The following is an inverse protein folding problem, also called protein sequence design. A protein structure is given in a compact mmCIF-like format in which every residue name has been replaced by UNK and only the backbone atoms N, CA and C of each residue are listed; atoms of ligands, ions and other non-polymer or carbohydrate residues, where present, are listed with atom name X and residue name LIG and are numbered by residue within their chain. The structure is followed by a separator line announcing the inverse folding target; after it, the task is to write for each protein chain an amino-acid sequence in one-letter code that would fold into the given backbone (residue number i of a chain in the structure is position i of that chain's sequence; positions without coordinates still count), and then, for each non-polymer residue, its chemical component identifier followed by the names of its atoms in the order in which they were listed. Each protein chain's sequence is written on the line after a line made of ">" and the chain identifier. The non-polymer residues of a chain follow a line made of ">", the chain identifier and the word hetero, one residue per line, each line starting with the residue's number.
data_IF_461367802009
#
_entry.id   IF_461367802009
#
_cell.length_a   1.000
_cell.length_b   1.000
_cell.length_c   1.000
_cell.angle_alpha   90.00
_cell.angle_beta   90.00
_cell.angle_gamma   90.00
#
_symmetry.space_group_name_H-M   'P 1'
#
loop_
_entity.id
_entity.type
_entity.pdbx_description
1 polymer ?
#
# COMPACT_ATOMS: atom_id res chain seq x y z
N UNK A 1 30.36 15.25 29.59
CA UNK A 1 31.40 14.16 29.42
C UNK A 1 32.20 14.46 30.59
N UNK A 2 32.53 14.11 31.70
CA UNK A 2 33.83 14.31 32.46
C UNK A 2 34.67 13.02 32.02
N UNK A 3 36.21 13.72 32.00
CA UNK A 3 36.94 12.79 30.99
C UNK A 3 37.63 12.04 32.39
N UNK A 4 37.26 10.60 32.23
CA UNK A 4 37.68 9.38 33.17
C UNK A 4 39.14 9.75 33.43
N UNK A 5 39.18 10.80 34.54
CA UNK A 5 40.87 10.85 35.39
C UNK A 5 40.89 9.16 35.98
N UNK A 6 41.98 8.89 36.70
CA UNK A 6 42.25 7.49 37.28
C UNK A 6 41.79 7.92 38.60
N UNK A 7 42.08 9.31 39.25
CA UNK A 7 41.12 9.41 40.33
C UNK A 7 39.31 9.36 40.61
N UNK A 8 38.97 8.77 39.22
CA UNK A 8 37.40 8.27 39.26
C UNK A 8 37.11 7.15 38.58
N UNK A 9 38.54 6.27 38.60
CA UNK A 9 38.25 4.84 37.49
C UNK A 9 36.94 4.20 38.46
N UNK A 10 36.66 4.05 39.69
CA UNK A 10 35.69 3.27 40.37
C UNK A 10 34.32 3.55 39.75
N UNK A 11 33.97 4.78 39.76
CA UNK A 11 32.74 4.88 39.45
C UNK A 11 32.55 5.64 37.60
N UNK A 12 33.50 5.41 37.30
CA UNK A 12 33.88 5.41 35.38
C UNK A 12 33.32 3.98 34.80
N UNK A 13 34.20 3.10 35.60
CA UNK A 13 34.17 1.57 34.82
C UNK A 13 32.82 0.93 34.95
N UNK A 14 31.73 1.00 35.92
CA UNK A 14 30.44 0.65 35.76
C UNK A 14 29.66 1.68 34.34
N UNK A 15 30.07 2.52 34.50
CA UNK A 15 29.36 3.17 33.39
C UNK A 15 29.69 2.92 31.58
N UNK A 16 30.99 2.46 31.64
CA UNK A 16 31.42 2.59 30.51
C UNK A 16 31.60 1.48 30.48
N UNK A 17 31.18 0.34 31.40
CA UNK A 17 30.83 -1.22 30.85
C UNK A 17 29.15 -1.43 30.43
N UNK A 18 28.30 -0.23 31.03
CA UNK A 18 27.08 -0.23 30.97
C UNK A 18 27.03 0.29 29.22
N UNK A 19 27.47 0.90 29.04
CA UNK A 19 27.34 1.76 27.57
C UNK A 19 27.94 0.97 26.48
N UNK A 20 29.02 -0.20 26.65
CA UNK A 20 29.30 -1.06 26.37
C UNK A 20 28.47 -2.06 26.08
N UNK A 21 28.14 -2.62 27.07
CA UNK A 21 26.53 -3.81 27.05
C UNK A 21 25.21 -3.00 26.02
N UNK A 22 24.94 -1.57 26.32
CA UNK A 22 24.31 -1.07 25.28
C UNK A 22 24.13 -1.42 23.87
N UNK A 23 25.43 -0.56 23.71
CA UNK A 23 26.16 -0.92 22.31
C UNK A 23 26.09 -2.11 21.46
N UNK A 24 26.56 -3.38 22.46
CA UNK A 24 26.62 -4.32 21.91
C UNK A 24 24.85 -5.39 21.91
N UNK A 25 23.70 -4.67 22.52
CA UNK A 25 22.69 -4.90 22.56
C UNK A 25 21.48 -4.16 21.69
N UNK A 26 22.55 -3.11 21.08
CA UNK A 26 21.86 -2.15 20.19
C UNK A 26 22.44 -2.62 18.61
N UNK A 27 23.24 -3.38 18.73
CA UNK A 27 24.56 -3.26 17.68
C UNK A 27 23.18 -4.22 16.26
N UNK A 28 22.64 -5.22 16.95
CA UNK A 28 21.75 -6.20 15.85
C UNK A 28 20.34 -5.21 15.57
N UNK A 29 19.87 -4.39 16.08
CA UNK A 29 19.09 -3.43 16.04
C UNK A 29 19.55 -2.36 14.75
N UNK A 30 20.34 -1.94 14.71
CA UNK A 30 21.12 -0.37 13.68
C UNK A 30 20.30 -1.21 12.73
N UNK A 31 21.12 -1.76 11.63
CA UNK A 31 21.28 -2.48 10.73
C UNK A 31 19.01 -2.65 9.91
N UNK A 32 18.68 -3.72 10.81
CA UNK A 32 17.41 -3.30 10.85
C UNK A 32 16.42 -2.54 10.97
N UNK A 33 16.65 -1.88 11.51
CA UNK A 33 16.32 -0.56 11.61
C UNK A 33 16.43 0.69 10.69
N UNK A 34 17.57 0.99 9.97
CA UNK A 34 18.01 0.99 8.89
C UNK A 34 17.56 0.85 7.86
N UNK A 35 17.11 -0.35 7.94
CA UNK A 35 16.45 -1.21 6.46
C UNK A 35 14.93 -0.88 6.30
N UNK A 36 14.23 -0.96 7.72
CA UNK A 36 12.93 -0.16 7.99
C UNK A 36 12.76 1.39 7.58
N UNK A 37 13.81 1.99 7.88
CA UNK A 37 13.79 3.20 7.56
C UNK A 37 13.65 3.56 6.00
N UNK A 38 14.61 2.69 5.25
CA UNK A 38 14.78 2.93 3.66
C UNK A 38 13.92 2.35 3.00
N UNK A 39 12.80 1.12 3.45
CA UNK A 39 12.14 0.19 2.72
C UNK A 39 10.81 1.49 2.95
N UNK A 40 10.71 2.22 4.14
CA UNK A 40 9.47 2.90 4.23
C UNK A 40 9.61 4.22 3.22
N UNK A 41 10.76 5.26 3.32
CA UNK A 41 11.22 6.45 3.08
C UNK A 41 11.32 6.48 1.58
N UNK A 42 12.13 5.05 1.42
CA UNK A 42 12.85 5.33 -0.46
C UNK A 42 12.07 5.09 -1.45
N UNK A 43 11.59 5.55 -2.22
CA UNK A 43 11.15 5.10 -3.44
C UNK A 43 11.08 3.60 -4.26
N UNK A 44 9.84 3.19 -4.71
CA UNK A 44 10.76 1.96 -4.92
C UNK A 44 11.21 2.01 -6.69
N UNK A 45 12.32 1.44 -6.44
CA UNK A 45 13.02 1.68 -7.99
C UNK A 45 12.39 0.88 -9.09
N UNK A 46 11.26 1.55 -9.93
CA UNK A 46 10.58 1.09 -11.18
C UNK A 46 11.23 0.74 -12.14
N UNK A 47 12.79 1.76 -12.50
CA UNK A 47 13.07 1.72 -13.49
C UNK A 47 13.13 -0.05 -13.92
N UNK A 48 13.98 -0.79 -12.92
CA UNK A 48 13.81 -2.40 -13.67
C UNK A 48 12.70 -3.01 -14.28
N UNK A 49 11.60 -2.50 -14.12
CA UNK A 49 10.40 -3.00 -14.75
C UNK A 49 9.98 -2.32 -15.48
N UNK A 50 10.64 -1.40 -16.23
CA UNK A 50 10.42 -0.70 -17.13
C UNK A 50 10.21 -0.86 -18.49
N UNK A 51 10.90 -2.00 -19.05
CA UNK A 51 11.03 -2.69 -20.03
C UNK A 51 9.57 -3.87 -20.11
N UNK A 52 9.51 -4.61 -18.79
CA UNK A 52 7.66 -5.09 -18.84
C UNK A 52 6.44 -4.45 -18.77
N UNK A 53 6.96 -3.39 -18.64
CA UNK A 53 5.69 -1.60 -18.37
C UNK A 53 5.61 -1.88 -20.49
N UNK A 54 6.34 -1.21 -21.08
CA UNK A 54 6.42 -1.55 -22.09
C UNK A 54 5.75 -2.21 -23.04
N UNK A 55 6.73 -4.04 -22.68
CA UNK A 55 5.67 -5.07 -23.02
C UNK A 55 4.18 -4.84 -23.05
N UNK A 56 3.49 -4.98 -21.79
CA UNK A 56 2.29 -4.90 -21.97
C UNK A 56 1.61 -3.77 -22.27
N UNK A 57 1.94 -2.40 -22.21
CA UNK A 57 1.64 -1.46 -23.11
C UNK A 57 1.74 -1.38 -24.78
N UNK A 58 2.44 -2.62 -25.22
CA UNK A 58 2.40 -3.18 -26.49
C UNK A 58 1.27 -4.11 -26.46
N UNK A 59 1.52 -5.06 -26.19
CA UNK A 59 -0.24 -5.59 -26.13
C UNK A 59 -1.44 -5.14 -26.10
N UNK A 60 -1.85 -4.44 -24.64
CA UNK A 60 -2.66 -3.51 -24.81
C UNK A 60 -3.07 -2.83 -25.81
N UNK A 61 -1.82 -2.18 -27.19
CA UNK A 61 -2.24 -1.49 -28.14
C UNK A 61 -2.79 -1.94 -29.32
N UNK A 62 -2.50 -3.76 -29.25
CA UNK A 62 -3.22 -4.03 -30.28
C UNK A 62 -4.87 -4.17 -29.96
N UNK A 63 -5.36 -4.02 -29.08
CA UNK A 63 -6.35 -4.07 -28.04
C UNK A 63 -7.06 -2.60 -28.90
N UNK A 64 -6.64 -1.57 -28.57
CA UNK A 64 -7.33 -0.42 -28.71
C UNK A 64 -7.07 -0.04 -30.64
N UNK A 65 -6.82 -0.39 -31.36
CA UNK A 65 -6.96 -0.85 -32.80
C UNK A 65 -8.74 -1.48 -32.80
N UNK A 66 -8.83 -3.10 -32.70
CA UNK A 66 -10.02 -3.24 -32.10
C UNK A 66 -11.21 -2.24 -31.90
N UNK A 67 -10.48 -1.60 -30.87
CA UNK A 67 -11.71 -1.16 -30.25
C UNK A 67 -11.79 -0.05 -30.91
N UNK A 68 -11.27 0.88 -31.21
CA UNK A 68 -11.71 2.04 -32.52
C UNK A 68 -12.50 1.28 -33.59
N UNK A 69 -12.29 0.04 -33.95
CA UNK A 69 -12.67 -0.13 -35.48
C UNK A 69 -13.80 -1.00 -34.63
N UNK A 70 -14.44 -0.95 -34.26
CA UNK A 70 -15.83 -1.05 -33.08
C UNK A 70 -16.17 0.17 -33.13
N UNK A 71 -15.59 1.01 -32.31
CA UNK A 71 -16.15 2.34 -32.31
C UNK A 71 -16.74 3.22 -33.41
N UNK A 72 -15.80 3.15 -34.83
CA UNK A 72 -15.93 3.52 -35.86
C UNK A 72 -17.31 2.72 -36.48
N UNK A 73 -17.59 1.60 -36.37
CA UNK A 73 -18.48 0.81 -36.80
C UNK A 73 -19.86 0.71 -35.83
N UNK A 74 -20.35 1.19 -34.89
CA UNK A 74 -20.95 1.12 -33.82
C UNK A 74 -21.44 2.87 -34.53
N UNK A 75 -20.61 3.74 -34.68
CA UNK A 75 -20.53 5.16 -34.66
C UNK A 75 -21.97 5.31 -36.61
N UNK A 76 -21.31 4.62 -37.40
CA UNK A 76 -21.23 4.15 -39.07
C UNK A 76 -22.94 3.76 -38.58
N UNK A 77 -23.11 2.74 -38.22
CA UNK A 77 -24.72 1.99 -37.94
C UNK A 77 -25.51 2.53 -37.35
N UNK A 78 -24.91 3.87 -36.36
CA UNK A 78 -26.01 4.33 -34.84
C UNK A 78 -26.29 5.81 -35.89
N UNK A 79 -26.18 5.83 -37.28
CA UNK A 79 -26.23 7.27 -38.26
C UNK A 79 -28.18 7.52 -38.18
N UNK A 80 -29.12 6.57 -38.02
CA UNK A 80 -30.38 7.01 -37.87
C UNK A 80 -30.58 7.11 -36.55
N UNK A 81 -30.27 7.16 -35.66
CA UNK A 81 -30.95 7.23 -34.43
C UNK A 81 -29.71 8.11 -33.30
N UNK A 82 -30.54 9.36 -33.19
CA UNK A 82 -29.81 10.34 -32.53
C UNK A 82 -29.14 10.14 -31.25
N UNK A 83 -29.89 9.19 -30.55
CA UNK A 83 -29.98 8.79 -29.23
C UNK A 83 -28.05 7.65 -29.10
N UNK A 84 -28.50 6.61 -29.97
CA UNK A 84 -27.23 6.10 -30.36
C UNK A 84 -26.29 6.28 -30.55
N UNK A 85 -25.93 7.51 -31.65
CA UNK A 85 -25.17 8.37 -32.44
C UNK A 85 -23.85 9.22 -31.35
N UNK A 86 -25.12 9.62 -30.21
CA UNK A 86 -24.65 10.33 -29.16
C UNK A 86 -23.90 9.57 -28.15
N UNK A 87 -24.35 8.34 -27.74
CA UNK A 87 -23.35 7.21 -27.09
C UNK A 87 -22.27 6.82 -27.51
N UNK A 88 -22.10 6.60 -29.18
CA UNK A 88 -21.36 6.19 -29.59
C UNK A 88 -19.66 7.20 -29.80
N UNK A 89 -20.40 8.39 -29.86
CA UNK A 89 -19.51 9.27 -30.18
C UNK A 89 -18.33 9.46 -28.62
N UNK A 90 -19.32 9.68 -27.34
CA UNK A 90 -19.13 9.59 -26.12
C UNK A 90 -18.22 8.09 -25.87
N UNK A 91 -18.40 7.30 -26.25
CA UNK A 91 -17.68 5.68 -26.15
C UNK A 91 -16.29 5.77 -26.95
N UNK A 92 -16.10 7.22 -28.32
CA UNK A 92 -14.97 6.89 -28.99
C UNK A 92 -13.78 8.16 -28.25
N UNK A 93 -14.62 9.14 -27.46
CA UNK A 93 -13.88 9.75 -26.58
C UNK A 93 -13.24 8.96 -25.57
N UNK A 94 -13.86 8.37 -25.14
CA UNK A 94 -13.48 7.63 -23.86
C UNK A 94 -12.20 7.20 -24.52
N UNK A 95 -12.81 5.68 -26.02
CA UNK A 95 -11.01 5.24 -26.17
C UNK A 95 -9.61 6.08 -26.14
N UNK A 96 -10.43 7.03 -26.47
CA UNK A 96 -9.14 7.95 -27.30
C UNK A 96 -8.11 8.43 -26.04
N UNK A 97 -9.06 8.66 -24.74
CA UNK A 97 -8.44 9.14 -23.45
C UNK A 97 -7.78 7.87 -23.02
N UNK A 98 -8.33 7.02 -23.04
CA UNK A 98 -7.86 5.76 -22.72
C UNK A 98 -6.47 5.65 -22.91
N UNK A 99 -6.32 5.44 -24.84
CA UNK A 99 -4.89 5.77 -25.54
C UNK A 99 -3.62 6.34 -24.47
N UNK A 100 -4.27 7.67 -24.54
CA UNK A 100 -2.90 9.12 -23.72
C UNK A 100 -3.08 8.61 -22.56
N UNK A 101 -4.13 8.15 -21.59
CA UNK A 101 -3.61 7.52 -20.03
C UNK A 101 -2.87 6.35 -20.15
N UNK A 102 -2.80 5.17 -20.99
CA UNK A 102 -2.31 4.09 -20.74
C UNK A 102 -0.56 4.57 -20.95
N UNK A 103 -0.52 5.49 -22.08
CA UNK A 103 0.73 5.89 -22.21
C UNK A 103 1.23 7.02 -21.53
N UNK A 104 0.76 7.56 -20.62
CA UNK A 104 0.83 8.54 -19.81
C UNK A 104 1.16 7.41 -18.59
N UNK A 105 0.73 6.04 -18.28
CA UNK A 105 0.48 5.68 -16.98
C UNK A 105 1.94 5.44 -15.84
N UNK A 106 3.38 5.37 -16.94
CA UNK A 106 4.07 5.22 -16.14
C UNK A 106 4.41 5.93 -15.20
N UNK A 107 4.59 7.29 -15.84
CA UNK A 107 4.77 8.75 -15.27
C UNK A 107 3.59 8.56 -14.19
N UNK A 108 2.86 8.64 -14.02
CA UNK A 108 1.36 8.74 -13.01
C UNK A 108 2.04 7.96 -12.09
N UNK A 109 2.66 6.73 -11.91
CA UNK A 109 2.51 5.48 -11.58
C UNK A 109 3.97 6.16 -10.37
N UNK A 110 4.86 7.03 -11.54
CA UNK A 110 6.46 7.27 -10.79
C UNK A 110 6.08 8.59 -9.98
N UNK A 111 5.38 9.24 -10.50
CA UNK A 111 4.99 10.63 -9.79
C UNK A 111 4.28 10.30 -8.19
N UNK A 112 3.78 9.62 -8.17
CA UNK A 112 2.74 8.80 -7.21
C UNK A 112 3.63 7.83 -5.98
N UNK A 113 4.43 7.39 -6.55
CA UNK A 113 5.60 6.69 -5.74
C UNK A 113 5.90 7.85 -4.93
N UNK A 114 6.85 9.04 -6.06
CA UNK A 114 7.68 9.95 -5.22
C UNK A 114 6.92 10.84 -4.72
N UNK A 115 5.84 11.36 -4.32
CA UNK A 115 5.28 11.71 -3.43
C UNK A 115 4.33 11.34 -2.50
N UNK A 116 4.30 9.65 -2.59
CA UNK A 116 4.21 9.14 -1.32
C UNK A 116 5.27 9.03 -0.26
N UNK A 117 6.75 8.87 -1.00
CA UNK A 117 8.35 8.16 -0.38
C UNK A 117 8.62 9.68 0.36
N UNK A 118 8.06 11.61 -0.56
CA UNK A 118 8.23 12.26 0.21
C UNK A 118 7.52 12.31 1.27
N UNK A 119 6.09 12.67 1.28
CA UNK A 119 5.45 12.72 2.68
C UNK A 119 5.83 11.68 3.91
N UNK A 120 6.27 10.18 3.43
CA UNK A 120 7.04 9.16 4.34
C UNK A 120 8.16 10.06 4.66
N UNK A 121 8.72 10.47 4.08
CA UNK A 121 10.55 10.89 4.30
C UNK A 121 9.83 12.19 4.96
N UNK A 122 9.04 13.22 5.03
CA UNK A 122 8.83 14.13 5.86
C UNK A 122 8.09 13.58 6.95
N UNK A 123 7.29 12.86 7.21
CA UNK A 123 6.78 12.56 8.30
C UNK A 123 7.97 11.77 9.40
N UNK A 124 8.66 10.93 8.89
CA UNK A 124 10.14 10.04 9.21
C UNK A 124 10.89 11.07 10.14
N UNK A 125 11.01 12.57 9.56
CA UNK A 125 11.90 13.48 9.99
C UNK A 125 11.76 13.93 11.06
N UNK A 126 10.64 13.89 11.33
CA UNK A 126 9.73 14.53 13.18
C UNK A 126 9.82 13.72 13.69
N UNK A 127 10.59 12.77 13.43
CA UNK A 127 10.53 11.22 14.83
C UNK A 127 11.88 11.47 15.12
N UNK A 128 12.36 11.41 16.69
CA UNK A 128 13.35 11.20 16.96
C UNK A 128 14.29 10.15 16.84
N UNK A 129 15.80 10.11 16.12
CA UNK A 129 16.55 8.61 15.81
C UNK A 129 16.73 8.06 17.12
N UNK A 130 16.71 8.88 18.13
CA UNK A 130 17.46 8.02 19.32
C UNK A 130 15.79 7.42 19.78
N UNK A 131 14.55 7.03 19.45
CA UNK A 131 13.49 6.78 19.60
C UNK A 131 13.38 5.58 19.38
N UNK A 132 14.30 4.72 18.29
CA UNK A 132 14.06 3.21 17.71
C UNK A 132 15.16 3.29 18.65
N UNK A 133 16.22 3.50 19.53
CA UNK A 133 17.23 2.82 20.44
C UNK A 133 16.83 2.36 21.61
N UNK A 134 17.11 1.48 22.03
CA UNK A 134 16.76 0.91 23.76
C UNK A 134 17.38 1.64 24.62
N UNK A 135 16.94 2.39 25.38
CA UNK A 135 17.64 3.28 26.62
C UNK A 135 17.75 2.56 27.99
N UNK A 136 18.35 1.90 28.42
CA UNK A 136 18.55 1.29 29.86
C UNK A 136 18.70 2.28 31.00
N UNK A 137 17.69 3.06 31.80
CA UNK A 137 17.82 3.86 32.85
C UNK A 137 17.97 3.86 33.84
N UNK A 138 18.19 2.14 34.04
CA UNK A 138 18.74 1.61 35.72
C UNK A 138 19.62 0.15 35.18
N UNK A 139 20.10 0.00 36.30
CA UNK A 139 20.66 -1.20 36.17
C UNK A 139 19.54 -2.93 36.04
N UNK A 140 18.59 -2.01 37.06
CA UNK A 140 17.50 -3.66 37.18
C UNK A 140 16.22 -3.88 36.35
N UNK A 141 16.40 -2.47 35.11
CA UNK A 141 16.06 -2.99 34.31
C UNK A 141 16.41 -3.63 33.12
N UNK A 142 17.89 -3.42 33.18
CA UNK A 142 18.35 -4.77 32.05
C UNK A 142 18.14 -5.84 31.80
N UNK A 143 17.94 -6.50 32.67
CA UNK A 143 17.59 -7.70 32.43
C UNK A 143 16.45 -8.35 32.10
N UNK A 144 14.93 -7.19 32.00
CA UNK A 144 13.86 -7.14 31.51
C UNK A 144 13.88 -6.72 30.02
N UNK A 145 15.04 -5.48 29.95
CA UNK A 145 15.01 -5.43 28.73
C UNK A 145 15.65 -6.02 27.71
N UNK A 146 16.64 -7.03 28.02
CA UNK A 146 17.18 -8.14 27.46
C UNK A 146 16.09 -9.05 27.11
N UNK A 147 14.77 -9.67 28.02
CA UNK A 147 14.10 -10.27 27.46
C UNK A 147 13.48 -10.14 26.48
N UNK A 148 12.60 -8.52 26.35
CA UNK A 148 11.88 -7.78 25.77
C UNK A 148 12.39 -7.79 24.23
N UNK A 149 14.08 -7.74 24.44
CA UNK A 149 15.14 -6.86 22.97
C UNK A 149 14.70 -8.30 22.60
N UNK A 150 14.59 -9.52 22.62
CA UNK A 150 14.33 -10.82 21.61
C UNK A 150 12.89 -10.82 21.06
N UNK A 151 11.91 -10.38 22.08
CA UNK A 151 10.51 -10.05 21.40
C UNK A 151 10.60 -8.91 20.00
N UNK A 152 11.03 -8.19 20.89
CA UNK A 152 11.54 -6.94 19.84
C UNK A 152 12.49 -7.36 18.34
N UNK A 153 13.26 -7.79 18.41
CA UNK A 153 14.06 -8.33 17.52
C UNK A 153 13.15 -9.16 16.26
N UNK A 154 12.53 -9.63 17.31
CA UNK A 154 11.33 -10.95 16.06
C UNK A 154 10.41 -9.92 15.31
N UNK A 155 9.54 -9.24 16.12
CA UNK A 155 8.87 -7.99 15.59
C UNK A 155 9.81 -7.16 14.33
N UNK A 156 10.84 -6.86 14.60
CA UNK A 156 11.61 -6.09 13.20
C UNK A 156 11.70 -6.84 12.57
N UNK A 157 12.42 -8.14 12.70
CA UNK A 157 12.61 -9.27 11.45
C UNK A 157 11.08 -9.30 10.69
N UNK A 158 9.87 -9.45 11.44
CA UNK A 158 8.43 -9.97 10.73
C UNK A 158 8.03 -8.51 9.94
N UNK A 159 8.85 -7.06 10.36
CA UNK A 159 8.22 -5.93 9.94
C UNK A 159 8.98 -5.33 8.81
N UNK A 160 10.51 -6.05 8.81
CA UNK A 160 11.36 -6.26 7.54
C UNK A 160 10.78 -6.86 6.48
N UNK A 161 10.41 -8.38 7.01
CA UNK A 161 9.61 -8.84 5.89
C UNK A 161 8.65 -8.65 5.10
N UNK A 162 7.55 -7.68 5.97
CA UNK A 162 6.09 -7.41 5.01
C UNK A 162 6.24 -6.41 4.88
N UNK A 163 7.43 -5.16 5.26
CA UNK A 163 7.88 -4.04 4.12
C UNK A 163 8.69 -4.60 2.73
N UNK A 164 9.31 -5.83 2.66
CA UNK A 164 9.90 -6.28 1.54
C UNK A 164 8.85 -6.85 0.46
N UNK A 165 7.68 -7.46 0.75
CA UNK A 165 6.68 -8.15 0.35
C UNK A 165 5.92 -6.72 -0.57
N UNK A 166 5.49 -5.88 0.37
CA UNK A 166 5.10 -4.81 -0.13
C UNK A 166 5.86 -3.60 -1.18
N UNK A 167 7.17 -3.92 -0.96
CA UNK A 167 7.68 -3.56 -2.01
C UNK A 167 8.28 -4.02 -3.06
N UNK A 168 8.02 -4.89 -3.53
CA UNK A 168 7.98 -6.40 -4.55
C UNK A 168 6.48 -6.31 -4.96
N UNK A 169 5.46 -6.38 -4.12
CA UNK A 169 3.92 -5.78 -4.33
C UNK A 169 3.98 -4.51 -5.78
N UNK A 170 4.61 -3.25 -4.97
CA UNK A 170 4.40 -2.67 -5.94
C UNK A 170 5.26 -2.38 -6.80
N UNK A 171 6.72 -3.08 -7.11
CA UNK A 171 7.00 -3.26 -8.14
C UNK A 171 6.52 -4.00 -9.11
N UNK A 172 5.73 -5.06 -9.11
CA UNK A 172 4.83 -5.35 -10.07
C UNK A 172 3.50 -4.70 -10.35
N UNK A 173 3.20 -4.07 -9.28
CA UNK A 173 1.76 -2.76 -9.49
C UNK A 173 2.62 -1.83 -10.50
N UNK A 174 3.25 -1.62 -11.25
CA UNK A 174 3.92 -0.76 -12.32
C UNK A 174 3.13 -1.43 -13.25
N UNK A 175 3.81 -2.95 -13.53
CA UNK A 175 2.90 -3.67 -14.54
C UNK A 175 1.43 -3.83 -14.77
N UNK A 176 0.69 -3.93 -13.28
CA UNK A 176 -0.70 -3.95 -13.36
C UNK A 176 -1.29 -2.64 -13.90
N UNK A 177 -0.92 -1.67 -13.34
CA UNK A 177 -1.26 -0.18 -13.42
C UNK A 177 -2.23 -0.08 -14.77
N UNK A 178 -1.28 0.26 -16.09
CA UNK A 178 -1.60 0.56 -17.16
C UNK A 178 -2.88 -0.30 -17.42
N UNK A 179 -2.71 -1.68 -16.88
CA UNK A 179 -4.47 -2.33 -17.44
C UNK A 179 -5.41 -2.19 -16.39
N UNK A 180 -5.23 -1.83 -15.30
CA UNK A 180 -6.01 -1.35 -14.49
C UNK A 180 -6.83 0.13 -14.90
N UNK A 181 -5.72 0.96 -15.50
CA UNK A 181 -6.74 1.55 -16.49
C UNK A 181 -7.28 1.89 -17.99
N UNK A 182 -6.96 0.70 -18.34
CA UNK A 182 -7.31 0.16 -19.81
C UNK A 182 -8.70 -0.32 -19.18
N UNK A 183 -8.62 -1.34 -18.20
CA UNK A 183 -10.31 -2.35 -17.55
C UNK A 183 -11.17 -0.54 -17.17
N UNK A 184 -10.67 0.15 -16.76
CA UNK A 184 -11.39 1.66 -16.28
C UNK A 184 -12.30 1.98 -17.22
N UNK A 185 -12.29 1.56 -18.62
CA UNK A 185 -12.71 2.72 -19.60
C UNK A 185 -13.78 1.16 -20.56
N UNK A 186 -13.33 0.21 -20.25
CA UNK A 186 -14.25 -0.65 -20.46
C UNK A 186 -15.76 -0.82 -19.88
N UNK A 187 -16.55 -0.76 -20.48
CA UNK A 187 -18.08 -1.12 -19.99
C UNK A 187 -18.45 -2.26 -19.12
N UNK A 188 -17.92 -3.51 -19.65
CA UNK A 188 -17.77 -4.91 -18.91
C UNK A 188 -16.75 -4.81 -17.68
N UNK A 189 -15.97 -4.37 -18.14
CA UNK A 189 -14.63 -4.38 -17.03
C UNK A 189 -14.41 -3.05 -15.95
N UNK A 190 -15.05 -2.21 -16.04
CA UNK A 190 -14.89 -0.85 -15.01
C UNK A 190 -14.79 -1.27 -13.48
N UNK A 191 -15.52 -2.01 -13.25
CA UNK A 191 -15.50 -2.45 -11.58
C UNK A 191 -13.63 -2.68 -11.85
N UNK A 192 -13.65 -3.64 -12.26
CA UNK A 192 -11.96 -4.35 -12.17
C UNK A 192 -10.70 -3.61 -12.37
N UNK A 193 -10.62 -2.50 -13.40
CA UNK A 193 -10.15 -1.37 -13.58
C UNK A 193 -10.10 -0.72 -12.48
N UNK A 194 -11.37 -0.05 -11.58
CA UNK A 194 -11.06 0.86 -10.45
C UNK A 194 -10.89 -0.27 -9.55
N UNK A 195 -11.27 -1.25 -9.02
CA UNK A 195 -10.42 -1.85 -7.71
C UNK A 195 -8.96 -2.56 -8.07
N UNK A 196 -8.70 -2.57 -9.26
CA UNK A 196 -6.77 -2.49 -9.22
C UNK A 196 -6.30 -1.21 -9.13
N UNK A 197 -6.59 -0.34 -9.06
CA UNK A 197 -6.40 0.99 -9.13
C UNK A 197 -6.64 1.51 -7.74
N UNK A 198 -7.55 1.10 -7.04
CA UNK A 198 -7.82 1.74 -5.29
C UNK A 198 -6.75 0.60 -4.87
N UNK A 199 -6.77 -0.54 -5.11
CA UNK A 199 -5.88 -1.57 -4.12
C UNK A 199 -3.99 -0.95 -4.56
N UNK A 200 -4.09 -0.80 -5.80
CA UNK A 200 -2.75 -0.12 -5.72
C UNK A 200 -1.88 1.03 -4.93
N UNK A 201 -3.22 2.20 -5.30
CA UNK A 201 -3.12 3.33 -4.38
C UNK A 201 -2.87 3.28 -2.56
N UNK A 202 -3.88 2.01 -2.28
CA UNK A 202 -3.42 1.83 -1.06
C UNK A 202 -2.30 1.51 -0.49
N UNK A 203 -1.74 0.42 -1.52
CA UNK A 203 -0.52 -0.07 -1.28
C UNK A 203 0.55 0.80 -1.00
N UNK A 204 0.52 1.70 -1.99
CA UNK A 204 1.39 2.55 -2.23
C UNK A 204 1.78 4.32 -1.30
N UNK A 205 0.51 3.87 -0.58
CA UNK A 205 0.62 5.02 0.44
C UNK A 205 0.59 4.56 1.72
N UNK A 206 0.70 3.34 1.74
CA UNK A 206 0.70 2.57 3.02
C UNK A 206 1.51 2.80 3.85
N UNK A 207 3.20 3.07 3.60
CA UNK A 207 4.66 3.62 4.54
C UNK A 207 3.83 4.86 4.80
N UNK A 208 3.31 5.95 4.50
CA UNK A 208 2.97 7.45 5.24
C UNK A 208 2.08 7.20 6.16
N UNK A 209 0.84 6.72 6.19
CA UNK A 209 -0.10 6.08 7.44
C UNK A 209 1.13 5.11 8.33
N UNK A 210 1.69 4.27 8.13
CA UNK A 210 2.88 3.39 9.33
C UNK A 210 3.65 4.94 9.82
N UNK A 211 4.48 5.93 9.21
CA UNK A 211 4.78 6.89 9.58
C UNK A 211 4.35 7.89 10.25
N UNK A 212 2.82 7.71 10.30
CA UNK A 212 2.10 8.80 11.15
C UNK A 212 1.51 7.79 12.49
N UNK A 213 1.63 6.79 12.33
CA UNK A 213 1.32 5.74 13.43
C UNK A 213 2.80 6.13 14.34
N UNK A 214 3.86 6.10 13.72
CA UNK A 214 5.26 5.73 14.48
C UNK A 214 6.03 7.48 14.84
N UNK A 215 5.35 8.51 14.13
CA UNK A 215 4.99 9.90 15.05
C UNK A 215 4.03 9.64 16.18
N UNK A 216 2.93 9.28 15.93
CA UNK A 216 1.89 9.60 17.44
C UNK A 216 2.67 8.83 18.55
N UNK A 217 3.24 7.76 18.51
CA UNK A 217 3.92 6.77 19.39
C UNK A 217 5.30 7.74 19.79
N UNK A 218 5.93 8.07 19.18
CA UNK A 218 6.85 8.96 19.19
C UNK A 218 6.84 9.92 20.25
N UNK A 219 5.74 10.74 19.80
CA UNK A 219 5.39 11.91 20.83
C UNK A 219 4.65 11.11 22.52
N UNK A 220 3.98 10.32 22.39
CA UNK A 220 3.74 9.07 23.40
C UNK A 220 5.01 9.28 24.56
N UNK A 221 5.89 8.70 23.68
CA UNK A 221 7.15 8.77 24.61
C UNK A 221 7.71 9.71 25.33
N UNK A 222 7.43 11.21 24.90
CA UNK A 222 8.11 12.27 25.85
C UNK A 222 7.61 12.52 27.15
N UNK A 223 6.42 11.50 27.37
CA UNK A 223 5.58 11.58 28.63
C UNK A 223 6.55 10.86 29.40
N UNK A 224 6.78 11.26 30.47
CA UNK A 224 7.43 10.81 31.19
C UNK A 224 7.31 9.52 32.23
N UNK A 225 6.21 9.04 32.27
CA UNK A 225 5.39 8.19 32.93
C UNK A 225 6.10 6.64 31.79
N UNK A 226 6.21 6.80 30.60
CA UNK A 226 6.76 6.00 29.56
C UNK A 226 8.09 5.66 29.40
N UNK A 227 9.00 6.69 30.38
CA UNK A 227 9.80 6.32 30.38
C UNK A 227 10.92 4.90 30.24
N UNK A 228 9.96 4.20 31.03
CA UNK A 228 10.32 2.71 32.14
C UNK A 228 9.98 2.24 31.19
N UNK A 229 8.99 2.09 30.23
CA UNK A 229 8.19 0.92 29.70
C UNK A 229 8.31 1.35 27.77
N UNK A 230 9.36 2.00 27.56
CA UNK A 230 10.17 2.40 26.24
C UNK A 230 9.88 1.12 25.30
N UNK A 231 10.31 0.22 25.71
CA UNK A 231 10.66 -1.16 24.84
C UNK A 231 9.16 -1.62 24.75
N UNK A 232 8.07 -1.57 25.72
CA UNK A 232 7.24 -2.52 25.31
C UNK A 232 6.02 -1.30 24.35
N UNK A 233 6.41 -0.01 24.51
CA UNK A 233 5.47 0.91 23.55
C UNK A 233 6.00 0.81 22.46
N UNK A 234 7.51 0.47 21.82
CA UNK A 234 8.40 0.18 20.63
C UNK A 234 7.55 -1.46 20.01
N UNK A 235 7.48 -2.11 20.84
CA UNK A 235 7.03 -3.44 20.29
C UNK A 235 5.95 -3.19 20.08
N UNK A 236 4.95 -2.82 20.99
CA UNK A 236 3.56 -2.28 20.35
C UNK A 236 3.37 -1.67 18.89
N UNK A 237 4.07 -0.33 18.64
CA UNK A 237 4.45 0.02 17.60
C UNK A 237 4.44 -0.78 16.59
N UNK A 238 5.67 -1.56 16.24
CA UNK A 238 5.70 -2.08 15.38
C UNK A 238 4.60 -3.14 15.05
N UNK A 239 4.11 -3.83 16.00
CA UNK A 239 3.30 -4.77 15.89
C UNK A 239 1.87 -4.30 15.81
N UNK A 240 1.80 -3.34 16.00
CA UNK A 240 0.20 -2.14 15.30
C UNK A 240 0.57 -1.95 13.91
N UNK A 241 2.12 -1.45 13.08
CA UNK A 241 2.19 -2.02 11.80
C UNK A 241 2.10 -3.13 11.02
N UNK A 242 2.58 -3.42 11.97
CA UNK A 242 2.19 -5.10 11.09
C UNK A 242 1.10 -5.58 10.56
N UNK A 243 0.32 -5.36 12.26
CA UNK A 243 -1.11 -5.56 12.03
C UNK A 243 -1.84 -4.50 10.62
N UNK A 244 -1.75 -3.39 10.59
CA UNK A 244 -2.35 -2.79 9.99
C UNK A 244 -1.79 -3.17 8.26
N UNK A 245 -0.58 -3.36 8.22
CA UNK A 245 -0.28 -3.93 6.91
C UNK A 245 -0.82 -5.22 6.72
N UNK A 246 -1.02 -6.04 7.33
CA UNK A 246 -1.95 -7.65 7.04
C UNK A 246 -3.28 -7.28 6.94
N UNK A 247 -3.75 -6.42 7.84
CA UNK A 247 -4.82 -6.07 7.73
C UNK A 247 -5.13 -5.37 6.39
N UNK A 248 -4.93 -4.45 5.96
CA UNK A 248 -5.00 -3.66 4.47
C UNK A 248 -4.60 -4.99 3.35
N UNK A 249 -3.47 -5.47 3.31
CA UNK A 249 -3.47 -6.61 2.43
C UNK A 249 -4.46 -7.46 1.96
N UNK A 250 -4.97 -8.02 3.28
CA UNK A 250 -6.32 -8.68 3.28
C UNK A 250 -7.45 -8.56 2.71
N UNK A 251 -7.89 -7.23 3.09
CA UNK A 251 -8.70 -6.35 2.73
C UNK A 251 -8.64 -6.17 1.40
N UNK A 252 -7.65 -6.21 0.76
CA UNK A 252 -7.62 -5.70 -0.45
C UNK A 252 -7.77 -6.74 -1.39
N UNK A 253 -6.98 -7.75 -0.90
CA UNK A 253 -7.73 -9.55 -1.52
C UNK A 253 -9.31 -9.62 -1.51
N UNK A 254 -10.29 -9.47 -0.35
CA UNK A 254 -11.22 -9.32 -0.21
C UNK A 254 -11.91 -9.15 -0.65
N UNK A 255 -11.64 -7.77 -0.91
CA UNK A 255 -12.50 -6.44 -1.53
C UNK A 255 -12.24 -6.80 -2.95
N UNK A 256 -10.81 -7.63 -3.68
CA UNK A 256 -11.22 -7.80 -4.85
C UNK A 256 -12.13 -9.32 -5.05
N UNK A 257 -11.75 -9.79 -4.40
CA UNK A 257 -12.72 -11.20 -4.73
C UNK A 257 -14.01 -11.01 -4.62
N UNK A 258 -14.36 -10.17 -3.65
CA UNK A 258 -15.95 -9.96 -3.63
C UNK A 258 -16.75 -9.25 -4.94
N UNK A 259 -15.40 -8.30 -5.26
CA UNK A 259 -15.88 -7.40 -6.86
C UNK A 259 -15.83 -8.35 -7.62
N UNK A 260 -15.09 -9.40 -8.00
CA UNK A 260 -15.69 -10.15 -9.15
C UNK A 260 -16.72 -11.34 -9.04
N UNK A 261 -17.35 -12.10 -7.59
CA UNK A 261 -18.34 -12.36 -7.58
C UNK A 261 -19.23 -11.36 -7.75
N UNK A 262 -19.55 -10.31 -7.41
CA UNK A 262 -20.42 -8.99 -8.06
C UNK A 262 -21.20 -8.46 -9.49
N UNK A 263 -20.08 -9.19 -10.00
CA UNK A 263 -20.17 -8.90 -11.14
C UNK A 263 -20.57 -9.82 -12.47
N UNK A 264 -21.44 -9.27 -13.44
CA UNK A 264 -22.29 -10.23 -14.25
C UNK A 264 -21.09 -11.85 -14.70
N UNK A 265 -20.18 -11.86 -14.72
CA UNK A 265 -19.31 -13.42 -14.94
C UNK A 265 -19.54 -14.19 -13.72
N UNK A 266 -19.30 -13.38 -12.51
CA UNK A 266 -20.08 -13.90 -11.09
C UNK A 266 -20.84 -14.59 -11.18
N UNK A 267 -22.15 -14.04 -11.56
CA UNK A 267 -23.25 -14.41 -11.67
C UNK A 267 -23.70 -15.85 -12.38
N UNK A 268 -22.49 -15.86 -13.46
CA UNK A 268 -22.45 -16.59 -14.73
C UNK A 268 -21.66 -17.72 -14.16
N UNK A 269 -20.86 -17.98 -13.35
CA UNK A 269 -20.16 -18.74 -12.90
C UNK A 269 -21.01 -19.56 -11.61
N UNK A 270 -21.93 -18.50 -11.23
CA UNK A 270 -22.35 -19.36 -9.69
C UNK A 270 -23.70 -20.19 -10.58
N UNK A 271 -24.47 -19.71 -11.33
CA UNK A 271 -24.84 -20.75 -12.69
C UNK A 271 -24.34 -21.59 -12.74
N UNK A 272 -23.61 -22.04 -13.73
CA UNK A 272 -22.81 -23.09 -14.49
C UNK A 272 -22.02 -24.05 -13.01
N UNK A 273 -21.97 -23.57 -11.79
CA UNK A 273 -22.18 -24.33 -10.18
C UNK A 273 -22.88 -25.36 -9.75
N UNK A 274 -24.19 -24.72 -10.67
CA UNK A 274 -25.69 -25.66 -10.51
C UNK A 274 -26.41 -25.12 -8.85
N UNK A 275 -25.81 -23.85 -8.51
CA UNK A 275 -27.24 -23.06 -7.66
C UNK A 275 -27.74 -22.36 -8.49
N UNK A 276 -28.60 -23.11 -8.91
CA UNK A 276 -29.79 -22.30 -9.38
C UNK A 276 -30.16 -20.54 -8.55
N UNK A 277 -30.16 -19.79 -9.58
CA UNK A 277 -30.58 -18.35 -8.72
C UNK A 277 -32.08 -18.29 -8.50
N UNK A 278 -32.13 -18.09 -6.94
CA UNK A 278 -33.01 -18.29 -6.30
C UNK A 278 -33.95 -17.02 -7.18
N UNK A 279 -35.05 -16.86 -7.75
CA UNK A 279 -35.83 -16.03 -8.53
C UNK A 279 -35.55 -14.59 -7.51
N UNK A 280 -34.76 -14.15 -7.64
CA UNK A 280 -35.04 -12.36 -7.35
C UNK A 280 -36.33 -12.07 -7.43
N UNK A 281 -37.38 -11.73 -6.02
CA UNK A 281 -38.17 -10.74 -6.20
C UNK A 281 -38.70 -10.37 -6.99
N UNK A 282 -39.05 -10.15 -7.88
CA UNK A 282 -39.62 -8.65 -8.78
C UNK A 282 -40.36 -7.76 -8.06
N UNK A 283 -39.85 -6.72 -7.56
CA UNK A 283 -40.35 -5.59 -6.72
C UNK A 283 -41.56 -5.46 -7.59
N UNK A 284 -42.56 -5.36 -7.10
CA UNK A 284 -43.74 -5.29 -8.16
C UNK A 284 -44.16 -3.58 -8.18
N UNK A 285 -43.79 -2.74 -8.05
CA UNK A 285 -44.00 -1.47 -7.66
C UNK A 285 -43.53 -0.46 -8.93
N UNK A 286 -43.36 -1.13 -9.96
CA UNK A 286 -42.86 -0.23 -11.30
C UNK A 286 -43.95 -0.34 -12.46
N UNK A 287 -45.10 -0.51 -11.71
CA UNK A 287 -46.50 -0.42 -12.85
C UNK A 287 -47.62 0.04 -12.85
N UNK A 288 -47.46 1.36 -11.96
CA UNK A 288 -48.40 2.29 -11.77
C UNK A 288 -48.22 3.77 -11.87
N UNK A 289 -47.55 4.45 -13.06
CA UNK A 289 -47.22 5.73 -12.78
C UNK A 289 -47.50 6.47 -14.83
N UNK A 290 -47.50 5.37 -15.57
CA UNK A 290 -47.67 5.97 -16.62
C UNK A 290 -49.04 6.17 -17.57
N UNK A 291 -50.01 6.75 -17.38
CA UNK A 291 -51.54 6.45 -18.08
C UNK A 291 -51.79 7.80 -17.27
N UNK A 292 -51.00 9.25 -18.08
CA UNK A 292 -52.04 10.91 -18.22
C UNK A 292 -50.50 11.60 -19.02
N UNK A 293 -50.66 11.84 -20.18
CA UNK A 293 -50.99 12.93 -20.96
C UNK A 293 -50.37 12.47 -22.41
#
# INVERSE_FOLDING_TARGET
>A
MAECSILNLASCLPEKFFEFIKGIINAPFAPLLDLVQKLLSEPVNIEIFQSLWVLIVYILSIFYGLLMLWAGFNFITSSYDVSKREYAKAWLKDVIIMIVLVQASYFFYQATLEISASLTSGVLSLIDPDFFLLTASSLSSLGLELAFGIVYLSVLILTVTLLAIRYFLVAVGLVIFPIGIFFNFIPFLKQYGKLIINSLMVIVFLPFFQGLILLIISKMLEVTTFDNYKILVMITAFLLINLLMIFLLIFSIVKSALAVMSSDVGKVATVVAGKVPTPSPKNPQTKLGDFTR
#
